data_IF_087387652090
#
_entry.id   IF_087387652090
#
_cell.length_a   1.000
_cell.length_b   1.000
_cell.length_c   1.000
_cell.angle_alpha   90.00
_cell.angle_beta   90.00
_cell.angle_gamma   90.00
#
_symmetry.space_group_name_H-M   'P 1'
#
loop_
_entity.id
_entity.type
_entity.pdbx_description
1 polymer ?
#
# COMPACT_ATOMS: atom_id res chain seq x y z
N UNK A 1 -1.92 28.40 -0.81
CA UNK A 1 -1.54 26.87 -1.08
C UNK A 1 -2.81 26.15 -0.55
N UNK A 2 -3.78 25.65 -1.30
CA UNK A 2 -4.61 24.99 -1.03
C UNK A 2 -4.50 23.03 -1.20
N UNK A 3 -4.60 22.57 0.26
CA UNK A 3 -4.21 21.49 0.41
C UNK A 3 -5.55 20.45 -0.43
N UNK A 4 -5.16 19.92 -1.35
CA UNK A 4 -5.98 18.90 -1.91
C UNK A 4 -5.95 18.31 -1.42
N UNK A 5 -6.97 17.63 -1.14
CA UNK A 5 -7.65 16.09 -0.48
C UNK A 5 -7.24 15.67 -1.66
N UNK A 6 -6.25 14.44 -1.07
CA UNK A 6 -5.34 13.08 -2.17
C UNK A 6 -6.52 12.36 -2.36
N UNK A 7 -7.36 12.41 -3.79
CA UNK A 7 -8.14 11.34 -3.87
C UNK A 7 -7.19 11.46 -5.36
N UNK A 8 -6.96 10.23 -6.06
CA UNK A 8 -6.51 10.06 -7.23
C UNK A 8 -7.25 8.84 -7.93
N UNK A 9 -8.16 8.77 -8.70
CA UNK A 9 -9.27 7.75 -9.33
C UNK A 9 -8.69 8.00 -10.97
N UNK A 10 -7.54 7.39 -11.17
CA UNK A 10 -7.34 7.18 -12.91
C UNK A 10 -7.71 5.47 -12.62
N UNK A 11 -8.46 4.68 -13.79
CA UNK A 11 -9.07 4.04 -14.50
C UNK A 11 -7.91 2.57 -13.97
N UNK A 12 -7.03 2.71 -13.43
CA UNK A 12 -5.86 1.21 -13.02
C UNK A 12 -5.47 1.72 -11.63
N UNK A 13 -5.90 2.72 -10.51
CA UNK A 13 -5.43 2.93 -9.65
C UNK A 13 -6.27 3.83 -8.45
N UNK A 14 -5.85 3.76 -7.27
CA UNK A 14 -6.88 4.27 -5.65
C UNK A 14 -5.95 4.98 -4.84
N UNK A 15 -5.72 6.01 -4.70
CA UNK A 15 -4.74 6.78 -3.52
C UNK A 15 -5.99 7.72 -3.14
N UNK A 16 -6.31 7.41 -1.41
CA UNK A 16 -6.70 7.76 -0.73
C UNK A 16 -6.34 8.29 0.78
N UNK A 17 -5.97 9.64 1.24
CA UNK A 17 -5.54 9.65 1.95
C UNK A 17 -4.35 11.12 1.73
N UNK A 18 -3.82 12.00 2.99
CA UNK A 18 -3.06 12.79 2.59
C UNK A 18 -1.93 11.90 2.61
N UNK A 19 -0.92 12.78 1.52
CA UNK A 19 0.83 11.84 1.13
C UNK A 19 0.40 10.46 0.61
N UNK A 20 -0.89 10.12 0.58
CA UNK A 20 -0.92 8.94 0.09
C UNK A 20 -0.65 9.22 -1.63
N UNK A 21 -0.12 7.81 -1.81
CA UNK A 21 0.45 7.07 -3.38
C UNK A 21 0.12 5.94 -3.70
N UNK A 22 0.05 5.53 -4.95
CA UNK A 22 -0.84 4.61 -5.31
C UNK A 22 0.07 4.26 -6.48
N UNK A 23 0.72 3.31 -7.13
CA UNK A 23 1.57 2.64 -8.39
C UNK A 23 1.14 1.42 -9.14
N UNK A 24 1.07 1.75 -10.52
CA UNK A 24 0.27 0.73 -11.19
C UNK A 24 -0.69 0.41 -11.02
N UNK A 25 -1.32 -1.13 -11.06
CA UNK A 25 -2.72 -1.23 -10.70
C UNK A 25 -2.77 -1.39 -9.52
N UNK A 26 -3.25 -0.38 -8.68
CA UNK A 26 -3.26 -0.51 -7.15
C UNK A 26 -4.22 0.29 -6.07
N UNK A 27 -3.98 0.12 -4.70
CA UNK A 27 -5.05 0.83 -3.87
C UNK A 27 -4.16 0.83 -2.90
N UNK A 28 -4.02 2.04 -2.53
CA UNK A 28 -3.44 3.25 -1.20
C UNK A 28 -4.65 3.67 -0.35
N UNK A 29 -5.05 3.07 0.82
CA UNK A 29 -5.89 3.97 1.30
C UNK A 29 -5.83 4.67 2.86
N UNK A 30 -5.46 5.51 3.51
CA UNK A 30 -4.71 5.88 4.47
C UNK A 30 -4.16 7.21 4.64
N UNK A 31 -3.47 7.74 5.89
CA UNK A 31 -2.76 9.06 5.23
C UNK A 31 -1.34 8.28 5.24
N UNK A 32 -0.44 8.67 4.22
CA UNK A 32 0.43 8.25 4.07
C UNK A 32 0.54 6.94 3.23
N UNK A 33 -0.18 6.24 3.46
CA UNK A 33 -0.08 4.76 2.52
C UNK A 33 0.15 5.14 0.91
N UNK A 34 1.38 3.79 0.89
CA UNK A 34 2.13 3.72 -0.36
C UNK A 34 2.16 2.69 -0.51
N UNK A 35 1.62 2.16 -2.24
CA UNK A 35 1.87 1.54 -2.74
C UNK A 35 3.38 1.94 -3.92
N UNK A 36 4.56 1.41 -3.80
CA UNK A 36 5.70 1.82 -4.49
C UNK A 36 5.57 1.41 -6.17
N UNK A 37 6.56 1.84 -7.03
CA UNK A 37 6.33 1.35 -8.95
C UNK A 37 6.82 -0.11 -8.57
N UNK A 38 7.38 -0.98 -7.78
CA UNK A 38 7.65 -2.23 -7.92
C UNK A 38 6.43 -2.67 -6.95
N UNK A 39 5.14 -2.62 -6.02
CA UNK A 39 4.36 -2.62 -6.23
C UNK A 39 3.16 -3.09 -6.89
N UNK A 40 3.33 -2.76 -8.51
CA UNK A 40 1.88 -2.72 -8.77
C UNK A 40 0.62 -4.04 -8.64
N UNK A 41 -0.02 -4.40 -8.90
CA UNK A 41 -1.35 -4.97 -8.61
C UNK A 41 -1.53 -5.47 -6.77
N UNK A 42 -1.39 -4.23 -6.24
CA UNK A 42 -1.19 -4.84 -4.21
C UNK A 42 -2.01 -3.89 -3.68
N UNK A 43 -2.20 -3.84 -2.76
CA UNK A 43 -2.84 -2.79 -1.70
C UNK A 43 -2.52 -2.87 -0.27
N UNK A 44 -2.54 -1.36 -0.16
CA UNK A 44 -1.75 -0.87 1.07
C UNK A 44 -3.12 0.00 2.10
N UNK A 45 -3.44 -0.56 3.04
CA UNK A 45 -4.33 0.02 4.11
C UNK A 45 -4.09 0.22 5.45
N UNK A 46 -4.37 1.88 5.75
CA UNK A 46 -3.62 2.06 7.07
C UNK A 46 -2.99 3.54 7.11
N UNK A 47 -2.56 3.81 8.34
CA UNK A 47 -1.62 4.86 8.38
C UNK A 47 -0.22 4.39 7.92
N UNK A 48 0.58 5.05 7.12
CA UNK A 48 1.65 4.62 6.64
C UNK A 48 1.76 3.17 6.57
N UNK A 49 1.05 2.50 5.88
CA UNK A 49 1.13 1.23 5.28
C UNK A 49 1.47 1.07 4.07
N UNK A 50 3.02 0.14 3.96
CA UNK A 50 3.27 0.27 2.86
C UNK A 50 3.52 -1.27 1.86
N UNK A 51 3.30 -0.97 0.35
CA UNK A 51 3.59 -2.07 -0.13
C UNK A 51 5.45 -1.74 -1.51
N UNK A 52 6.08 -2.76 -1.10
CA UNK A 52 7.18 -2.75 -1.85
C UNK A 52 7.09 -3.53 -2.97
N UNK A 53 6.32 -4.68 -3.23
CA UNK A 53 6.60 -5.73 -4.27
C UNK A 53 5.18 -6.06 -4.29
N UNK A 54 5.04 -6.67 -5.71
CA UNK A 54 3.97 -6.56 -6.65
C UNK A 54 2.92 -7.93 -6.06
N UNK A 55 1.98 -7.89 -6.01
CA UNK A 55 0.91 -9.30 -5.84
C UNK A 55 0.90 -9.02 -4.46
N UNK A 56 1.11 -7.83 -3.48
CA UNK A 56 0.69 -8.13 -1.95
C UNK A 56 -0.09 -7.22 -1.21
N UNK A 57 -0.13 -6.93 -0.32
CA UNK A 57 -1.27 -6.97 0.74
C UNK A 57 -0.79 -6.25 1.57
N UNK A 58 -0.41 -5.22 2.56
CA UNK A 58 -0.49 -4.44 3.58
C UNK A 58 -1.75 -3.92 4.19
N UNK A 59 -1.79 -4.33 5.52
CA UNK A 59 -3.26 -3.67 6.09
C UNK A 59 -2.78 -3.84 7.60
N UNK A 60 -2.80 -2.18 7.53
CA UNK A 60 -2.44 -1.97 9.51
C UNK A 60 -1.56 -0.61 9.51
N UNK A 61 -1.89 -0.12 10.64
CA UNK A 61 -0.48 1.37 10.76
C UNK A 61 0.69 0.55 10.66
N UNK A 62 1.29 1.49 10.25
CA UNK A 62 2.96 0.93 9.50
C UNK A 62 2.79 -0.48 9.13
N UNK A 63 2.14 -1.00 8.89
CA UNK A 63 2.29 -2.57 7.77
C UNK A 63 3.29 -2.55 6.73
N UNK A 64 3.90 -3.39 6.59
CA UNK A 64 4.36 -3.39 5.53
C UNK A 64 4.78 -5.03 4.43
N UNK A 65 4.17 -5.07 3.23
CA UNK A 65 4.65 -6.17 2.66
C UNK A 65 5.84 -5.81 1.78
N UNK A 66 6.94 -6.52 2.08
CA UNK A 66 8.22 -6.06 0.98
C UNK A 66 8.27 -7.78 0.09
N UNK A 67 7.86 -8.90 0.60
CA UNK A 67 8.17 -9.75 0.35
C UNK A 67 7.25 -10.11 -1.40
N UNK A 68 7.08 -10.44 -2.18
CA UNK A 68 6.34 -10.98 -3.58
C UNK A 68 5.64 -11.64 -3.16
N UNK A 69 4.33 -11.42 -3.48
CA UNK A 69 3.01 -12.43 -3.42
C UNK A 69 2.91 -12.06 -1.67
N UNK A 70 3.48 -11.24 -1.01
CA UNK A 70 3.63 -11.24 0.42
C UNK A 70 1.77 -10.69 1.34
N UNK A 71 1.58 -10.89 2.11
CA UNK A 71 0.26 -10.74 3.06
C UNK A 71 1.17 -9.98 4.44
N UNK A 72 1.10 -8.96 4.96
CA UNK A 72 1.25 -8.40 6.36
C UNK A 72 0.04 -7.81 6.77
N UNK A 73 -0.63 -8.30 7.70
CA UNK A 73 -1.55 -7.95 8.66
C UNK A 73 -1.29 -7.07 10.27
N UNK A 74 -2.10 -6.11 10.47
CA UNK A 74 -1.79 -5.39 11.60
C UNK A 74 -0.40 -4.92 11.86
N UNK A 75 0.77 -4.90 12.60
CA UNK A 75 1.74 -3.70 12.96
C UNK A 75 2.67 -4.73 12.51
N UNK A 76 3.01 -4.71 10.99
CA UNK A 76 3.62 -6.26 10.86
C UNK A 76 4.84 -5.82 9.62
N UNK A 77 5.89 -6.29 9.38
CA UNK A 77 6.73 -6.55 8.76
C UNK A 77 7.04 -7.65 7.78
N UNK A 78 6.14 -8.30 6.39
CA UNK A 78 6.35 -9.75 5.65
C UNK A 78 7.19 -9.38 4.75
N UNK A 79 8.47 -9.83 4.80
CA UNK A 79 9.66 -9.97 3.50
C UNK A 79 9.84 -11.18 2.92
N UNK A 80 9.15 -12.34 3.27
CA UNK A 80 8.91 -13.69 2.72
C UNK A 80 8.42 -13.70 1.20
N UNK A 81 9.02 -14.33 -0.05
CA UNK A 81 7.64 -14.45 -0.75
C UNK A 81 6.81 -15.38 -0.81
N UNK A 82 5.25 -15.39 -1.05
CA UNK A 82 4.38 -15.32 -0.63
C UNK A 82 4.15 -15.81 0.95
N UNK A 83 4.53 -15.16 2.21
CA UNK A 83 4.83 -15.35 3.50
C UNK A 83 3.22 -14.74 3.89
N UNK A 84 2.77 -15.03 4.71
CA UNK A 84 1.44 -14.30 5.51
C UNK A 84 2.25 -14.06 7.34
N UNK A 85 2.36 -12.75 7.67
CA UNK A 85 2.21 -12.70 9.08
C UNK A 85 0.99 -11.85 9.42
N UNK A 86 0.80 -11.55 10.63
CA UNK A 86 -0.17 -11.04 11.16
C UNK A 86 -0.14 -10.69 12.25
#
# INVERSE_FOLDING_TARGET
MLMRCAIVLTPMLIAIGKNSKASGASVALGEGAVVEASGGFSVAVGYHSKVNSKNSLAIGADSSAIGFGSISLGLSLTNGIGAIYW
#
